data_IF_593884757838
#
_entry.id   IF_593884757838
#
_cell.length_a   1.000
_cell.length_b   1.000
_cell.length_c   1.000
_cell.angle_alpha   90.00
_cell.angle_beta   90.00
_cell.angle_gamma   90.00
#
_symmetry.space_group_name_H-M   'P 1'
#
loop_
_entity.id
_entity.type
_entity.pdbx_description
1 polymer ?
#
# COMPACT_ATOMS: atom_id res chain seq x y z
N UNK A 1 -1.97 70.75 -6.89
CA UNK A 1 -0.82 70.94 -5.76
C UNK A 1 -0.48 70.02 -5.16
N UNK A 2 0.84 69.89 -5.02
CA UNK A 2 2.07 68.93 -4.53
C UNK A 2 2.27 69.69 -3.15
N UNK A 3 2.71 68.92 -1.94
CA UNK A 3 4.21 68.36 -2.55
C UNK A 3 4.72 67.40 -1.80
N UNK A 4 6.03 66.40 -2.17
CA UNK A 4 6.96 66.27 -1.78
C UNK A 4 7.63 65.88 -0.69
N UNK A 5 7.48 64.37 0.09
CA UNK A 5 8.86 64.40 0.84
C UNK A 5 9.20 62.88 1.29
N UNK A 6 10.25 62.95 0.26
CA UNK A 6 11.54 62.30 0.37
C UNK A 6 12.11 62.40 1.91
N UNK A 7 12.63 60.54 2.30
CA UNK A 7 13.50 60.69 3.27
C UNK A 7 14.37 59.64 3.01
N UNK A 8 16.11 59.42 3.13
CA UNK A 8 16.62 59.05 2.20
C UNK A 8 17.60 57.32 3.59
N UNK A 9 18.18 57.29 3.01
CA UNK A 9 18.57 55.69 3.81
C UNK A 9 20.03 55.74 4.88
N UNK A 10 20.08 55.40 5.83
CA UNK A 10 20.93 55.54 6.99
C UNK A 10 21.98 53.80 6.77
N UNK A 11 22.87 54.08 6.13
CA UNK A 11 23.66 53.30 5.90
C UNK A 11 24.76 52.91 7.49
N UNK A 12 24.66 52.20 7.45
CA UNK A 12 25.86 51.68 9.17
C UNK A 12 26.77 50.69 8.85
N UNK A 13 28.05 51.32 8.60
CA UNK A 13 29.07 50.00 8.26
C UNK A 13 29.72 49.60 10.03
N UNK A 14 30.10 48.68 10.02
CA UNK A 14 31.21 48.32 11.06
C UNK A 14 32.39 47.78 11.22
N UNK A 15 32.97 48.09 11.23
CA UNK A 15 34.28 47.97 10.87
C UNK A 15 34.73 46.23 11.71
N UNK A 16 35.66 45.32 10.71
CA UNK A 16 36.47 44.61 12.01
C UNK A 16 37.76 44.85 11.92
N UNK A 17 37.81 44.99 13.35
CA UNK A 17 39.65 44.84 13.71
C UNK A 17 40.31 43.42 14.01
N UNK A 18 41.23 43.01 13.36
CA UNK A 18 41.88 41.95 13.06
C UNK A 18 42.75 42.20 14.55
N UNK A 19 42.56 41.07 15.76
CA UNK A 19 43.96 41.02 16.35
C UNK A 19 44.52 39.29 16.19
N UNK A 20 45.47 39.61 15.68
CA UNK A 20 46.68 38.27 15.39
C UNK A 20 47.28 38.15 17.22
N UNK A 21 47.12 37.11 17.31
CA UNK A 21 47.57 36.82 18.51
C UNK A 21 48.47 35.08 18.05
N UNK A 22 49.95 35.17 18.08
CA UNK A 22 50.52 33.32 17.91
C UNK A 22 50.67 32.60 19.16
N UNK A 23 50.98 31.95 18.63
CA UNK A 23 51.64 30.88 19.39
C UNK A 23 51.02 30.11 20.87
N UNK A 24 51.63 29.00 21.28
CA UNK A 24 51.99 28.34 21.67
C UNK A 24 51.61 26.41 21.22
N UNK A 25 52.66 25.74 20.43
CA UNK A 25 52.26 23.99 20.60
C UNK A 25 52.65 23.44 22.07
N UNK A 26 51.80 23.11 22.43
CA UNK A 26 52.14 21.74 23.85
C UNK A 26 51.70 20.42 22.85
N UNK A 27 52.23 19.90 22.12
CA UNK A 27 52.25 18.44 22.16
C UNK A 27 51.86 17.06 23.15
N UNK A 28 50.94 17.15 23.28
CA UNK A 28 50.53 16.10 24.49
C UNK A 28 49.61 14.67 23.83
N UNK A 29 50.00 13.81 23.28
CA UNK A 29 49.50 12.44 22.76
C UNK A 29 48.49 11.99 23.91
N UNK A 30 47.36 12.45 23.52
CA UNK A 30 46.00 11.40 23.90
C UNK A 30 45.58 10.64 23.01
N UNK A 31 46.02 9.38 23.36
CA UNK A 31 45.16 8.27 22.31
C UNK A 31 43.75 7.97 22.87
N UNK A 32 42.95 8.70 21.91
CA UNK A 32 41.43 8.89 22.27
C UNK A 32 41.52 7.30 21.55
N UNK A 33 41.12 6.49 22.38
CA UNK A 33 40.12 5.20 21.36
C UNK A 33 38.81 5.77 21.23
N UNK A 34 38.42 5.49 20.14
CA UNK A 34 37.22 5.42 19.31
C UNK A 34 36.54 4.42 19.49
N UNK A 35 35.48 4.19 20.55
CA UNK A 35 35.08 3.30 21.01
C UNK A 35 33.61 3.59 19.86
N UNK A 36 33.92 2.53 18.99
CA UNK A 36 32.59 2.73 17.31
C UNK A 36 31.85 2.14 18.58
N UNK A 37 30.70 2.65 19.09
CA UNK A 37 29.48 2.08 19.45
C UNK A 37 28.90 1.19 18.13
N UNK A 38 28.46 0.21 18.37
CA UNK A 38 27.84 -0.71 17.21
C UNK A 38 26.63 0.22 17.39
N UNK A 39 26.35 0.91 15.83
CA UNK A 39 25.47 1.11 15.39
C UNK A 39 23.83 -0.41 15.21
N UNK A 40 23.35 0.12 16.47
CA UNK A 40 22.42 -0.92 16.71
C UNK A 40 21.22 -0.48 15.05
N UNK A 41 21.84 -1.75 14.12
CA UNK A 41 20.68 -2.08 13.28
C UNK A 41 19.78 -2.21 13.55
N UNK A 42 18.94 -1.23 13.81
CA UNK A 42 17.00 -0.93 14.11
C UNK A 42 16.81 -2.09 13.22
N UNK A 43 16.53 -3.42 13.53
CA UNK A 43 15.64 -4.32 12.39
C UNK A 43 14.37 -3.54 11.77
N UNK A 44 14.75 -3.18 10.62
CA UNK A 44 13.83 -2.41 10.01
C UNK A 44 13.07 -3.22 9.77
N UNK A 45 12.01 -4.02 10.20
CA UNK A 45 10.95 -4.59 9.95
C UNK A 45 10.10 -3.91 9.13
N UNK A 46 10.02 -4.72 8.07
CA UNK A 46 9.32 -4.31 6.78
C UNK A 46 7.73 -3.26 7.21
N UNK A 47 7.58 -1.68 7.17
CA UNK A 47 6.90 -0.96 8.00
C UNK A 47 5.68 -1.91 6.79
N UNK A 48 4.76 -2.66 7.62
CA UNK A 48 3.76 -3.47 7.23
C UNK A 48 2.65 -2.21 6.43
N UNK A 49 2.25 -1.88 5.82
CA UNK A 49 1.27 -0.55 5.28
C UNK A 49 0.19 -0.81 6.31
N UNK A 50 -0.60 0.23 6.62
CA UNK A 50 -1.64 0.31 7.45
C UNK A 50 -2.91 -0.70 6.79
N UNK A 51 -2.79 0.09 5.57
CA UNK A 51 -3.82 -0.74 4.65
C UNK A 51 -3.29 -1.84 3.64
N UNK A 52 -3.74 -2.71 3.67
CA UNK A 52 -3.25 -3.88 2.41
C UNK A 52 -4.65 -4.60 1.99
N UNK A 53 -4.46 -4.86 0.53
CA UNK A 53 -5.07 -6.22 0.08
C UNK A 53 -5.15 -7.06 1.02
N UNK A 54 -6.20 -7.92 1.64
CA UNK A 54 -6.39 -8.63 2.49
C UNK A 54 -7.33 -9.80 1.64
N UNK A 55 -7.38 -9.64 0.86
CA UNK A 55 -8.52 -10.94 0.05
C UNK A 55 -8.68 -10.24 -1.31
N UNK A 56 -8.67 -11.16 -2.61
CA UNK A 56 -8.91 -11.01 -3.93
C UNK A 56 -10.14 -12.33 -4.41
N UNK A 57 -11.41 -12.10 -4.35
CA UNK A 57 -12.23 -12.66 -5.48
C UNK A 57 -12.68 -12.69 -6.86
N UNK A 58 -11.53 -12.65 -7.57
CA UNK A 58 -10.56 -13.00 -8.91
C UNK A 58 -12.07 -13.91 -9.84
N UNK A 59 -12.39 -14.99 -9.25
CA UNK A 59 -13.38 -15.95 -9.70
C UNK A 59 -14.57 -15.88 -9.26
N UNK A 60 -15.75 -14.97 -9.80
CA UNK A 60 -16.82 -15.07 -9.63
C UNK A 60 -17.68 -16.58 -9.33
N UNK A 61 -18.09 -17.22 -8.17
CA UNK A 61 -18.76 -18.56 -7.85
C UNK A 61 -19.88 -18.52 -8.77
N UNK A 62 -19.60 -19.28 -9.29
CA UNK A 62 -20.34 -20.11 -10.05
C UNK A 62 -20.67 -19.99 -11.94
N UNK A 63 -21.47 -19.99 -12.71
CA UNK A 63 -20.93 -19.50 -13.73
C UNK A 63 -20.95 -17.94 -14.14
N UNK A 64 -20.07 -17.96 -15.10
CA UNK A 64 -19.81 -16.34 -15.62
C UNK A 64 -20.96 -15.98 -16.44
N UNK A 65 -22.33 -15.60 -16.17
CA UNK A 65 -23.37 -15.22 -17.14
C UNK A 65 -23.41 -13.39 -17.48
N UNK A 66 -21.97 -12.49 -16.79
CA UNK A 66 -22.14 -11.33 -17.01
C UNK A 66 -23.20 -10.55 -16.75
N UNK A 67 -24.01 -11.24 -15.73
CA UNK A 67 -24.85 -10.31 -14.83
C UNK A 67 -24.48 -9.81 -13.82
N UNK A 68 -25.23 -8.67 -13.06
CA UNK A 68 -24.59 -7.48 -12.15
C UNK A 68 -24.48 -8.39 -10.85
N UNK A 69 -25.04 -9.55 -10.54
CA UNK A 69 -24.98 -10.64 -9.83
C UNK A 69 -23.67 -11.28 -9.90
N UNK A 70 -23.40 -11.40 -10.67
CA UNK A 70 -22.32 -12.17 -10.95
C UNK A 70 -21.27 -11.51 -10.70
N UNK A 71 -20.95 -10.39 -11.69
CA UNK A 71 -19.96 -9.04 -11.40
C UNK A 71 -19.51 -8.53 -9.81
N UNK A 72 -20.65 -8.57 -9.13
CA UNK A 72 -20.35 -8.27 -7.89
C UNK A 72 -20.06 -9.20 -7.11
N UNK A 73 -19.82 -10.05 -7.27
CA UNK A 73 -19.30 -11.47 -6.87
C UNK A 73 -17.67 -11.62 -7.08
N UNK A 74 -17.37 -10.83 -7.98
CA UNK A 74 -16.00 -10.33 -8.04
C UNK A 74 -15.44 -9.08 -7.54
N UNK A 75 -14.45 -9.17 -6.45
CA UNK A 75 -14.13 -7.99 -6.15
C UNK A 75 -12.85 -7.95 -5.19
N UNK A 76 -12.22 -7.22 -4.83
CA UNK A 76 -11.06 -6.66 -3.90
C UNK A 76 -11.11 -6.36 -2.74
N UNK A 77 -10.62 -6.83 -1.37
CA UNK A 77 -11.02 -6.62 0.04
C UNK A 77 -9.85 -5.83 0.80
N UNK A 78 -9.81 -4.48 1.33
CA UNK A 78 -8.51 -3.90 1.48
C UNK A 78 -9.03 -3.93 2.82
N UNK A 79 -7.97 -4.07 4.06
CA UNK A 79 -7.89 -4.07 5.53
C UNK A 79 -7.05 -2.92 6.03
N UNK A 80 -7.80 -2.29 7.01
CA UNK A 80 -6.82 -1.04 8.11
C UNK A 80 -6.51 -2.29 9.09
N UNK A 81 -5.07 -2.20 9.38
CA UNK A 81 -4.59 -3.03 10.32
C UNK A 81 -4.68 -2.41 11.58
N UNK A 82 -4.46 -1.19 11.27
CA UNK A 82 -3.63 0.08 12.63
C UNK A 82 -5.77 0.62 13.39
N UNK A 83 -4.89 0.77 14.41
CA UNK A 83 -6.10 1.35 15.09
C UNK A 83 -7.07 2.61 14.54
N UNK A 84 -6.32 3.20 14.21
CA UNK A 84 -6.44 4.98 13.79
C UNK A 84 -7.28 4.69 12.31
N UNK A 85 -8.44 5.61 12.17
CA UNK A 85 -8.37 5.96 10.61
C UNK A 85 -7.83 5.75 9.59
N UNK A 86 -8.03 5.38 8.12
CA UNK A 86 -7.21 6.10 7.31
C UNK A 86 -8.12 6.70 6.44
N UNK A 87 -7.49 7.77 5.87
CA UNK A 87 -8.32 8.98 4.58
C UNK A 87 -7.89 7.85 3.39
N UNK A 88 -8.92 7.06 2.59
CA UNK A 88 -8.28 7.15 1.35
C UNK A 88 -8.22 7.75 0.10
N UNK A 89 -8.69 9.09 0.09
CA UNK A 89 -9.41 9.90 -0.87
C UNK A 89 -7.92 10.10 -1.87
N UNK A 90 -8.27 10.18 -2.68
CA UNK A 90 -7.26 9.91 -4.30
C UNK A 90 -6.33 8.49 -3.74
N UNK A 91 -6.58 7.51 -3.13
CA UNK A 91 -6.21 6.39 -3.12
C UNK A 91 -6.71 5.78 -4.27
N UNK A 92 -5.57 5.04 -5.23
CA UNK A 92 -6.18 4.56 -6.66
C UNK A 92 -5.60 2.44 -6.00
N UNK A 93 -6.69 1.65 -6.71
CA UNK A 93 -7.14 0.39 -6.81
C UNK A 93 -6.68 0.34 -8.11
N UNK A 94 -6.01 -0.78 -8.51
CA UNK A 94 -5.67 -0.92 -10.40
C UNK A 94 -5.10 -2.36 -10.43
N UNK A 95 -6.18 -2.47 -11.89
CA UNK A 95 -5.92 -4.05 -12.39
C UNK A 95 -4.85 -3.86 -13.07
N UNK A 96 -3.86 -4.91 -13.13
CA UNK A 96 -2.63 -4.51 -13.70
C UNK A 96 -2.57 -4.99 -15.67
N UNK A 97 -3.54 -5.53 -16.11
CA UNK A 97 -3.22 -5.86 -17.81
C UNK A 97 -4.23 -5.13 -18.53
N UNK A 98 -5.74 -4.49 -18.04
CA UNK A 98 -6.10 -3.31 -18.94
C UNK A 98 -6.11 -1.77 -18.08
N UNK A 99 -5.65 -2.15 -17.06
CA UNK A 99 -4.90 -0.54 -16.15
C UNK A 99 -6.82 -0.35 -15.88
N UNK A 100 -7.71 -1.13 -15.12
CA UNK A 100 -8.78 -0.48 -14.70
C UNK A 100 -8.65 -0.14 -13.53
N UNK A 101 -8.74 0.88 -13.38
CA UNK A 101 -8.40 1.96 -12.25
C UNK A 101 -10.20 2.08 -10.95
N UNK A 102 -10.12 2.05 -9.92
CA UNK A 102 -11.32 2.39 -9.32
C UNK A 102 -10.20 4.27 -8.30
N UNK A 103 -10.97 4.75 -8.14
CA UNK A 103 -10.38 5.79 -7.60
C UNK A 103 -10.92 5.92 -6.44
N UNK A 104 -10.61 5.69 -5.05
CA UNK A 104 -11.38 6.53 -3.52
C UNK A 104 -11.94 7.73 -3.75
N UNK A 105 -12.84 8.22 -3.08
CA UNK A 105 -13.42 9.55 -3.26
C UNK A 105 -14.42 10.24 -2.10
N UNK A 106 -13.37 10.80 -1.13
CA UNK A 106 -14.42 11.15 -0.01
C UNK A 106 -14.43 10.13 1.07
N UNK A 107 -13.40 8.84 0.95
CA UNK A 107 -13.75 7.85 1.92
C UNK A 107 -12.64 7.34 2.72
N UNK A 108 -12.83 7.10 3.70
CA UNK A 108 -12.38 6.34 4.97
C UNK A 108 -12.54 5.64 5.61
N UNK A 109 -11.43 4.69 5.77
CA UNK A 109 -11.69 3.33 6.38
C UNK A 109 -11.11 3.54 7.89
N UNK A 110 -11.61 2.78 8.86
CA UNK A 110 -11.87 3.08 9.86
C UNK A 110 -10.75 1.99 10.44
N UNK A 111 -10.61 2.25 11.83
CA UNK A 111 -9.18 1.08 12.38
C UNK A 111 -10.33 -0.92 12.32
N UNK A 112 -9.49 -1.00 12.03
CA UNK A 112 -9.65 -2.72 12.11
C UNK A 112 -11.04 -2.88 11.28
N UNK A 113 -11.20 -1.97 10.40
CA UNK A 113 -12.40 -1.94 9.13
C UNK A 113 -11.96 -2.49 8.08
N UNK A 114 -12.76 -2.98 7.14
CA UNK A 114 -12.79 -3.71 5.86
C UNK A 114 -13.74 -3.07 4.93
N UNK A 115 -12.88 -2.36 3.68
CA UNK A 115 -14.14 -2.35 2.42
C UNK A 115 -13.71 -3.08 1.27
N UNK A 116 -14.52 -3.78 0.56
CA UNK A 116 -14.88 -4.55 -0.31
C UNK A 116 -15.13 -3.45 -1.83
N UNK A 117 -14.18 -3.71 -2.99
CA UNK A 117 -14.27 -3.23 -4.08
C UNK A 117 -14.46 -4.33 -5.21
N UNK A 118 -16.37 -4.01 -4.91
CA UNK A 118 -16.77 -4.61 -6.23
C UNK A 118 -16.90 -4.22 -7.65
N UNK A 119 -17.21 -5.31 -8.93
CA UNK A 119 -16.54 -5.05 -10.10
C UNK A 119 -17.60 -4.42 -11.46
N UNK A 120 -18.94 -5.02 -10.60
CA UNK A 120 -20.34 -4.75 -10.94
C UNK A 120 -20.58 -3.64 -10.62
N UNK A 121 -21.97 -2.76 -11.39
CA UNK A 121 -22.60 -1.65 -10.35
C UNK A 121 -23.26 -1.64 -8.80
N UNK A 122 -23.27 -0.77 -8.14
CA UNK A 122 -24.25 -0.82 -6.88
C UNK A 122 -24.33 0.66 -6.10
N UNK A 123 -24.70 0.94 -4.92
CA UNK A 123 -24.31 2.00 -4.26
C UNK A 123 -23.18 1.75 -3.48
N UNK A 124 -22.20 2.92 -3.33
CA UNK A 124 -21.40 2.75 -2.10
C UNK A 124 -21.69 2.76 -0.99
N UNK A 125 -21.32 2.31 0.02
CA UNK A 125 -21.49 1.94 1.35
C UNK A 125 -19.69 2.45 2.54
N UNK A 126 -19.91 2.27 3.69
CA UNK A 126 -19.05 2.26 4.12
C UNK A 126 -18.08 1.18 4.08
N UNK A 127 -18.60 0.13 3.47
CA UNK A 127 -17.90 -1.58 3.78
C UNK A 127 -17.80 -2.13 1.87
N UNK A 128 -19.09 -1.44 1.14
CA UNK A 128 -18.93 -2.07 -0.26
C UNK A 128 -18.84 -0.79 -1.21
N UNK A 129 -17.44 -1.00 -2.08
CA UNK A 129 -17.75 -0.05 -2.95
C UNK A 129 -17.72 -0.25 -4.62
N UNK A 130 -18.12 -0.01 -5.76
CA UNK A 130 -18.47 -0.15 -6.62
C UNK A 130 -17.19 0.37 -7.90
N UNK A 131 -16.87 -0.28 -9.05
CA UNK A 131 -15.90 -0.01 -9.95
C UNK A 131 -17.00 0.33 -11.34
N UNK A 132 -18.85 -0.24 -10.92
CA UNK A 132 -19.87 0.43 -11.96
C UNK A 132 -19.52 -0.29 -13.42
N UNK A 133 -18.85 -1.42 -13.71
CA UNK A 133 -18.79 -2.11 -14.68
C UNK A 133 -19.77 -3.04 -15.08
N UNK A 134 -19.60 -3.45 -16.01
CA UNK A 134 -20.70 -4.32 -17.05
C UNK A 134 -20.12 -5.43 -17.38
N UNK A 135 -18.28 -5.50 -17.87
CA UNK A 135 -17.44 -6.75 -17.17
C UNK A 135 -16.53 -6.97 -16.39
N UNK A 136 -16.21 -8.41 -16.21
CA UNK A 136 -15.17 -8.74 -15.16
C UNK A 136 -14.24 -8.34 -15.29
N UNK A 137 -13.80 -7.55 -14.35
CA UNK A 137 -11.90 -6.59 -14.70
C UNK A 137 -11.05 -7.49 -14.17
N UNK A 138 -10.96 -8.84 -13.32
CA UNK A 138 -9.98 -9.40 -12.30
C UNK A 138 -9.94 -10.53 -13.96
N UNK A 139 -8.61 -11.18 -14.41
CA UNK A 139 -8.46 -12.34 -15.18
C UNK A 139 -8.58 -13.57 -13.94
N UNK A 140 -9.55 -14.59 -14.49
CA UNK A 140 -9.26 -15.60 -13.73
C UNK A 140 -8.11 -16.54 -13.37
N UNK A 141 -6.88 -16.37 -14.21
CA UNK A 141 -5.80 -17.19 -15.06
C UNK A 141 -5.07 -16.75 -13.80
N UNK A 142 -4.46 -14.93 -14.49
CA UNK A 142 -3.52 -14.57 -14.00
C UNK A 142 -3.65 -12.62 -13.85
N UNK A 143 -3.38 -12.45 -12.86
CA UNK A 143 -3.26 -10.89 -12.39
C UNK A 143 -2.63 -10.24 -11.21
N UNK A 144 -2.67 -8.79 -10.98
CA UNK A 144 -1.99 -7.95 -10.06
C UNK A 144 -3.61 -6.79 -9.35
N UNK A 145 -3.16 -6.92 -8.48
CA UNK A 145 -4.29 -6.29 -7.81
C UNK A 145 -3.25 -5.30 -7.49
N UNK A 146 -2.79 -3.56 -7.14
CA UNK A 146 -2.32 -2.88 -7.20
C UNK A 146 -2.79 -1.47 -6.45
N UNK A 147 -2.20 -1.26 -5.10
CA UNK A 147 -3.24 -0.24 -4.05
C UNK A 147 -1.55 0.69 -4.23
N UNK A 148 -2.29 1.98 -4.53
CA UNK A 148 -1.35 3.24 -4.76
C UNK A 148 -2.20 4.10 -3.34
N UNK A 149 -1.21 5.07 -3.01
CA UNK A 149 -1.55 6.18 -2.26
C UNK A 149 -2.19 6.81 -2.84
N UNK A 150 -2.78 8.64 -2.29
CA UNK A 150 -2.65 9.72 -3.06
C UNK A 150 -1.67 10.44 -3.51
N UNK A 151 -0.14 10.03 -3.46
CA UNK A 151 1.26 10.01 -4.11
C UNK A 151 1.83 9.27 -5.10
N UNK A 152 0.76 8.43 -5.23
CA UNK A 152 0.90 7.42 -6.21
C UNK A 152 1.92 6.55 -5.63
N UNK A 153 2.64 6.11 -4.46
CA UNK A 153 3.65 5.12 -3.61
C UNK A 153 2.52 4.22 -3.65
N UNK A 154 3.21 3.06 -3.52
CA UNK A 154 2.23 1.84 -3.57
C UNK A 154 2.93 1.32 -2.30
N UNK A 155 1.40 0.91 -1.99
CA UNK A 155 0.99 0.43 -0.71
C UNK A 155 0.97 -0.82 -0.36
N UNK A 156 0.27 -1.76 -1.29
CA UNK A 156 0.23 -3.41 -1.53
C UNK A 156 -0.23 -3.39 -2.88
N UNK A 157 0.70 -4.90 -2.65
CA UNK A 157 0.00 -5.63 -4.38
C UNK A 157 -0.40 -7.29 -4.02
N UNK A 158 -1.69 -7.67 -4.74
CA UNK A 158 -1.69 -8.99 -4.45
C UNK A 158 -1.77 -9.88 -6.14
N UNK A 159 -1.29 -10.70 -6.39
CA UNK A 159 -0.73 -11.29 -7.66
C UNK A 159 -0.97 -12.68 -7.58
N UNK A 160 -2.08 -13.24 -8.64
CA UNK A 160 -2.34 -14.76 -8.73
C UNK A 160 -2.23 -15.22 -9.86
N UNK A 161 -2.11 -16.58 -10.15
CA UNK A 161 -1.97 -17.26 -11.32
C UNK A 161 -0.75 -17.01 -12.12
N UNK A 162 0.38 -16.50 -11.27
CA UNK A 162 1.49 -17.09 -11.89
C UNK A 162 2.48 -18.31 -11.77
N UNK A 163 3.45 -19.05 -12.31
CA UNK A 163 4.31 -19.88 -11.75
C UNK A 163 5.89 -18.93 -11.46
N UNK A 164 6.15 -19.24 -9.96
CA UNK A 164 7.09 -19.05 -9.62
C UNK A 164 7.01 -17.49 -9.04
N UNK A 165 6.18 -16.49 -8.51
CA UNK A 165 6.55 -15.37 -7.50
C UNK A 165 6.35 -16.26 -5.98
N UNK A 166 7.04 -16.46 -5.07
CA UNK A 166 6.27 -16.26 -3.18
C UNK A 166 5.23 -15.07 -3.32
N UNK A 167 4.46 -15.11 -3.54
CA UNK A 167 3.24 -14.37 -3.21
C UNK A 167 2.00 -15.31 -2.37
N UNK A 168 1.83 -15.26 -1.52
CA UNK A 168 1.21 -16.22 -0.71
C UNK A 168 -0.67 -15.96 -1.71
N UNK A 169 -1.00 -17.07 -1.68
CA UNK A 169 -2.10 -17.25 -2.52
C UNK A 169 -3.34 -17.18 -1.75
N UNK A 170 -3.50 -15.72 -1.79
CA UNK A 170 -4.90 -14.99 -0.75
C UNK A 170 -5.98 -15.78 -1.48
N UNK A 171 -6.19 -16.57 -2.22
CA UNK A 171 -7.21 -17.03 -2.95
C UNK A 171 -8.40 -18.13 -2.11
N UNK A 172 -9.14 -18.00 -2.32
CA UNK A 172 -10.19 -18.72 -1.56
C UNK A 172 -10.03 -20.38 -1.76
N UNK A 173 -9.23 -20.58 -0.84
CA UNK A 173 -8.69 -22.31 -0.33
C UNK A 173 -9.85 -23.22 -0.13
N UNK A 174 -10.09 -23.85 -2.03
CA UNK A 174 -10.82 -25.34 -1.59
C UNK A 174 -9.90 -26.46 -0.93
N UNK A 175 -10.95 -26.69 -0.36
CA UNK A 175 -10.87 -27.66 0.58
C UNK A 175 -10.61 -29.23 -0.24
N UNK A 176 -9.55 -29.09 -0.43
CA UNK A 176 -9.19 -30.54 -0.92
C UNK A 176 -10.04 -32.17 -0.15
N UNK A 177 -11.51 -32.56 -0.18
CA UNK A 177 -11.89 -33.38 0.17
C UNK A 177 -11.20 -34.70 -0.39
N UNK A 178 -10.58 -35.61 0.41
CA UNK A 178 -9.70 -36.51 0.24
C UNK A 178 -10.62 -37.80 0.19
N UNK A 179 -11.66 -37.75 -1.12
CA UNK A 179 -11.87 -39.44 -0.69
C UNK A 179 -11.44 -40.25 -0.97
N UNK A 180 -10.88 -41.16 0.13
CA UNK A 180 -10.37 -42.32 0.61
C UNK A 180 -11.27 -43.21 0.14
N UNK A 181 -11.03 -43.75 -1.21
CA UNK A 181 -12.13 -44.79 -1.83
C UNK A 181 -10.85 -46.01 -1.20
N UNK A 182 -10.83 -46.79 -0.55
CA UNK A 182 -10.16 -48.31 -0.07
C UNK A 182 -11.01 -49.25 -1.65
N UNK A 183 -10.00 -48.96 -2.17
CA UNK A 183 -10.01 -50.66 -2.85
C UNK A 183 -9.86 -51.82 -1.68
N UNK A 184 -10.79 -52.16 -1.29
CA UNK A 184 -10.89 -53.93 -0.68
C UNK A 184 -10.86 -54.69 -2.08
N UNK A 185 -10.05 -55.43 -2.67
CA UNK A 185 -9.56 -56.79 -2.84
C UNK A 185 -9.95 -57.79 -1.89
N UNK A 186 -11.43 -58.15 -2.60
CA UNK A 186 -11.68 -59.51 -1.79
C UNK A 186 -11.84 -60.78 -3.18
N UNK A 187 -10.19 -61.30 -3.10
CA UNK A 187 -10.16 -62.93 -3.58
C UNK A 187 -11.19 -63.57 -2.54
N UNK A 188 -12.00 -64.40 -3.53
CA UNK A 188 -12.41 -66.25 -3.06
C UNK A 188 -13.43 -67.11 -3.89
N UNK A 189 -13.28 -67.47 -4.76
CA UNK A 189 -13.61 -68.87 -5.29
C UNK A 189 -14.43 -68.62 -6.30
#
# INVERSE_FOLDING_TARGET
MCPHHAGEPVTASASVTARRLAAVAIAAGALVGSVALPASAADARPHRADVQISRVQYDSPGFDNGSNRSLNNEWVELTNNSRSRVNLDGWTLTESRRGVTYTFRHFSLGGHSTVRVHTGVGRDTFRDVYLDRRNYVWDNNRDTATLRDDRRRLVDDASWGGRGGRGDDRGPGRGHRDDDRGHGRDHRR
#
